data_IF_135742260808
#
_entry.id   IF_135742260808
#
_cell.length_a   1.000
_cell.length_b   1.000
_cell.length_c   1.000
_cell.angle_alpha   90.00
_cell.angle_beta   90.00
_cell.angle_gamma   90.00
#
_symmetry.space_group_name_H-M   'P 1'
#
loop_
_entity.id
_entity.type
_entity.pdbx_description
1 polymer ?
#
# COMPACT_ATOMS: atom_id res chain seq x y z
N UNK A 1 7.64 -4.41 -24.00
CA UNK A 1 8.23 -3.66 -23.42
C UNK A 1 8.27 -4.61 -22.08
N UNK A 2 9.75 -4.35 -20.94
CA UNK A 2 10.06 -5.17 -20.25
C UNK A 2 9.00 -5.07 -19.03
N UNK A 3 8.49 -5.66 -18.25
CA UNK A 3 7.33 -5.46 -16.99
C UNK A 3 7.74 -5.90 -15.60
N UNK A 4 8.05 -5.20 -14.81
CA UNK A 4 8.74 -5.52 -13.46
C UNK A 4 7.37 -5.65 -12.26
N UNK A 5 7.99 -6.37 -11.77
CA UNK A 5 7.35 -6.55 -10.41
C UNK A 5 7.92 -6.54 -8.65
N UNK A 6 7.61 -5.24 -8.06
CA UNK A 6 8.28 -5.25 -6.64
C UNK A 6 7.45 -5.62 -5.64
N UNK A 7 8.56 -6.71 -4.73
CA UNK A 7 7.77 -6.84 -3.66
C UNK A 7 9.04 -6.31 -2.41
N UNK A 8 8.00 -5.83 -1.08
CA UNK A 8 9.49 -5.28 0.12
C UNK A 8 8.53 -5.35 1.27
N UNK A 9 9.13 -5.73 2.18
CA UNK A 9 9.10 -5.54 3.54
C UNK A 9 10.11 -5.47 4.80
N UNK A 10 9.53 -4.95 5.82
CA UNK A 10 10.17 -4.72 6.65
C UNK A 10 11.25 -5.64 7.35
N UNK A 11 12.29 -4.82 7.42
CA UNK A 11 13.51 -6.07 7.65
C UNK A 11 14.02 -5.75 9.45
N UNK A 12 13.64 -4.11 9.58
CA UNK A 12 13.42 -3.77 10.78
C UNK A 12 12.82 -2.71 11.18
N UNK A 13 12.08 -2.54 12.31
CA UNK A 13 11.09 -1.82 12.78
C UNK A 13 10.60 -1.40 14.36
N UNK A 14 9.75 -0.72 14.62
CA UNK A 14 9.15 -0.24 16.04
C UNK A 14 8.05 -1.35 16.09
N UNK A 15 8.12 -1.58 17.29
CA UNK A 15 6.81 -2.38 18.23
C UNK A 15 5.72 -1.49 18.89
N UNK A 16 4.50 -1.44 18.09
CA UNK A 16 3.38 -0.85 18.81
C UNK A 16 2.79 -1.49 20.09
N UNK A 17 1.45 -0.76 20.86
CA UNK A 17 0.77 -1.16 22.14
C UNK A 17 0.33 -2.26 21.45
N UNK A 18 -0.38 -2.92 20.51
CA UNK A 18 -1.12 -3.67 19.88
C UNK A 18 -0.11 -4.65 19.22
N UNK A 19 0.86 -4.73 19.53
CA UNK A 19 2.03 -6.05 19.17
C UNK A 19 2.59 -5.89 17.78
N UNK A 20 1.81 -5.55 16.74
CA UNK A 20 2.62 -4.98 15.87
C UNK A 20 4.08 -4.66 15.30
N UNK A 21 4.50 -5.21 14.34
CA UNK A 21 5.84 -4.64 14.07
C UNK A 21 6.02 -3.12 12.68
N UNK A 22 5.84 -2.19 13.17
CA UNK A 22 6.05 -1.13 12.12
C UNK A 22 7.09 -0.51 11.70
N UNK A 23 7.10 0.62 10.90
CA UNK A 23 8.52 1.51 10.31
C UNK A 23 8.59 2.16 11.50
N UNK A 24 9.89 2.26 11.48
CA UNK A 24 10.45 3.10 12.46
C UNK A 24 10.11 4.88 12.35
N UNK A 25 10.12 5.01 11.13
CA UNK A 25 10.10 6.34 10.23
C UNK A 25 9.27 5.66 8.71
N UNK A 26 8.51 6.70 8.42
CA UNK A 26 7.68 6.65 6.94
C UNK A 26 7.91 7.90 6.12
N UNK A 27 9.02 7.99 6.55
CA UNK A 27 9.83 8.96 5.48
C UNK A 27 9.00 8.96 3.83
N UNK A 28 9.40 7.04 3.55
CA UNK A 28 8.74 6.81 2.13
C UNK A 28 7.23 6.97 1.59
N UNK A 29 6.56 7.25 2.90
CA UNK A 29 5.32 7.04 2.92
C UNK A 29 4.53 7.80 1.22
N UNK A 30 4.95 9.49 1.65
CA UNK A 30 4.16 10.16 0.64
C UNK A 30 5.22 10.44 -0.75
N UNK A 31 6.34 10.43 -0.98
CA UNK A 31 6.63 10.20 -2.02
C UNK A 31 6.34 9.00 -3.15
N UNK A 32 5.92 7.75 -2.30
CA UNK A 32 5.44 6.41 -2.63
C UNK A 32 4.01 6.56 -3.04
N UNK A 33 3.31 6.68 -2.78
CA UNK A 33 1.79 7.49 -2.57
C UNK A 33 1.47 8.32 -3.51
N UNK A 34 2.16 9.57 -3.87
CA UNK A 34 2.31 10.34 -4.48
C UNK A 34 2.77 9.56 -5.44
N UNK A 35 3.58 8.75 -6.08
CA UNK A 35 3.81 8.44 -7.36
C UNK A 35 3.00 7.62 -7.98
N UNK A 36 2.77 6.52 -6.89
CA UNK A 36 1.53 5.41 -7.59
C UNK A 36 -0.04 6.11 -7.63
N UNK A 37 -0.51 6.62 -6.91
CA UNK A 37 -1.88 7.56 -7.07
C UNK A 37 -2.24 8.01 -7.99
N UNK A 38 -1.45 8.78 -8.66
CA UNK A 38 -1.46 9.88 -9.95
C UNK A 38 -1.44 8.86 -10.91
N UNK A 39 -1.49 7.50 -10.89
CA UNK A 39 -1.40 6.13 -12.21
C UNK A 39 -2.71 5.71 -12.04
N UNK A 40 -3.61 5.55 -10.98
CA UNK A 40 -4.34 5.05 -10.86
C UNK A 40 -6.05 5.70 -10.49
N UNK A 41 -6.74 5.33 -10.56
CA UNK A 41 -8.21 5.62 -10.52
C UNK A 41 -9.12 5.20 -8.99
N UNK A 42 -9.14 4.23 -8.74
CA UNK A 42 -9.51 3.52 -7.70
C UNK A 42 -8.59 3.04 -6.41
N UNK A 43 -9.54 3.09 -5.15
CA UNK A 43 -8.46 2.54 -4.16
C UNK A 43 -9.11 1.45 -3.60
N UNK A 44 -8.97 0.43 -2.84
CA UNK A 44 -9.47 -0.40 -1.47
C UNK A 44 -8.97 -0.31 -0.02
N UNK A 45 -9.11 0.02 1.05
CA UNK A 45 -8.85 0.19 1.90
C UNK A 45 -9.32 -0.96 2.70
N UNK A 46 -8.77 -1.87 3.24
CA UNK A 46 -8.83 -3.05 4.40
C UNK A 46 -8.71 -2.75 5.99
N UNK A 47 -9.41 -2.75 6.76
CA UNK A 47 -9.47 -2.32 8.20
C UNK A 47 -10.04 -3.47 8.91
N UNK A 48 -9.41 -3.95 10.28
CA UNK A 48 -9.47 -4.83 11.30
C UNK A 48 -11.18 -4.32 12.04
N UNK A 49 -11.91 -5.75 11.92
CA UNK A 49 -13.32 -4.96 12.64
C UNK A 49 -13.14 -4.30 14.06
N UNK A 50 -11.91 -4.20 14.81
CA UNK A 50 -12.21 -3.84 15.92
C UNK A 50 -11.44 -2.65 15.65
N UNK A 51 -10.68 -1.94 14.59
CA UNK A 51 -10.42 -0.43 14.83
C UNK A 51 -11.35 0.44 13.99
N UNK A 52 -12.66 1.03 15.19
CA UNK A 52 -13.45 1.98 14.59
C UNK A 52 -12.71 3.57 14.06
N UNK A 53 -11.87 3.74 14.65
CA UNK A 53 -11.12 4.70 14.04
C UNK A 53 -10.91 4.64 12.16
N UNK A 54 -10.28 3.28 12.03
CA UNK A 54 -9.76 3.11 11.04
C UNK A 54 -11.04 3.07 9.64
N UNK A 55 -11.86 2.58 10.34
CA UNK A 55 -13.03 2.27 9.79
C UNK A 55 -14.21 3.00 9.63
N UNK A 56 -14.28 4.49 9.88
CA UNK A 56 -15.01 5.50 10.12
C UNK A 56 -14.28 6.66 9.00
N UNK A 57 -12.80 6.30 9.44
CA UNK A 57 -12.02 7.24 8.32
C UNK A 57 -11.65 6.49 6.59
N UNK A 58 -11.96 5.28 6.76
CA UNK A 58 -12.35 4.67 5.52
C UNK A 58 -12.99 4.97 4.84
N UNK A 59 -15.10 4.48 5.79
CA UNK A 59 -16.36 5.12 5.14
C UNK A 59 -16.65 6.27 4.51
N UNK A 60 -15.35 7.68 5.07
CA UNK A 60 -15.85 9.24 4.44
C UNK A 60 -15.31 8.96 2.82
N UNK A 61 -14.41 8.01 2.32
CA UNK A 61 -14.10 8.18 1.35
C UNK A 61 -14.74 6.78 -0.08
N UNK A 62 -15.08 5.97 0.78
CA UNK A 62 -15.17 4.36 -0.25
C UNK A 62 -16.66 4.12 0.77
N UNK A 63 -17.39 2.95 -0.21
CA UNK A 63 -18.34 2.11 -0.36
C UNK A 63 -18.02 0.78 0.67
N UNK A 64 -18.67 0.33 1.27
CA UNK A 64 -18.48 -1.02 1.96
C UNK A 64 -18.53 -2.05 0.11
N UNK A 65 -17.14 -2.98 0.70
CA UNK A 65 -16.88 -4.04 -0.11
C UNK A 65 -17.05 -5.05 0.34
N UNK A 66 -17.77 -5.91 0.17
CA UNK A 66 -17.75 -7.23 0.84
C UNK A 66 -16.82 -8.41 0.08
N UNK A 67 -15.52 -8.78 0.75
CA UNK A 67 -14.58 -9.88 0.39
C UNK A 67 -15.23 -11.27 1.05
N UNK A 68 -16.32 -11.30 1.88
CA UNK A 68 -16.89 -12.28 2.66
C UNK A 68 -15.58 -12.97 3.50
N UNK A 69 -14.64 -12.20 4.24
CA UNK A 69 -14.48 -12.50 5.18
C UNK A 69 -14.62 -11.54 6.79
N UNK A 70 -14.99 -12.73 7.98
CA UNK A 70 -15.48 -12.42 8.60
C UNK A 70 -14.78 -11.46 9.74
N UNK A 71 -13.77 -10.95 10.07
CA UNK A 71 -12.28 -10.29 10.68
C UNK A 71 -12.48 -8.92 9.82
N UNK A 72 -12.18 -8.53 8.94
CA UNK A 72 -12.27 -7.35 8.03
C UNK A 72 -13.47 -6.80 7.63
N UNK A 73 -13.06 -5.70 7.09
CA UNK A 73 -14.11 -4.43 6.67
C UNK A 73 -13.22 -4.04 5.65
N UNK A 74 -13.77 -4.04 4.53
CA UNK A 74 -12.86 -3.13 2.96
C UNK A 74 -14.06 -2.36 2.57
N UNK A 75 -13.21 -0.84 2.11
CA UNK A 75 -13.99 -0.55 1.44
C UNK A 75 -13.13 0.10 0.39
N UNK A 76 -13.87 0.48 -0.83
CA UNK A 76 -13.01 0.85 -2.27
C UNK A 76 -14.27 1.86 -2.81
N UNK A 77 -13.10 2.67 -3.91
CA UNK A 77 -13.91 3.85 -3.95
C UNK A 77 -12.99 4.91 -5.09
N UNK A 78 -13.54 5.75 -5.78
CA UNK A 78 -12.68 6.40 -6.69
C UNK A 78 -11.42 7.43 -5.88
N UNK A 79 -10.52 7.66 -6.63
CA UNK A 79 -9.18 8.53 -5.77
C UNK A 79 -9.80 10.13 -6.04
N UNK A 80 -10.42 10.64 -5.23
CA UNK A 80 -10.46 12.27 -4.88
C UNK A 80 -9.21 13.07 -4.49
N UNK A 81 -9.36 14.34 -4.31
CA UNK A 81 -7.96 15.07 -3.79
C UNK A 81 -8.10 15.14 -2.82
N UNK A 82 -9.69 15.00 -1.81
CA UNK A 82 -10.22 14.54 -0.69
C UNK A 82 -9.35 13.63 0.01
N UNK A 83 -9.37 12.33 -0.83
CA UNK A 83 -8.18 11.13 -0.32
C UNK A 83 -7.31 11.31 -0.52
N UNK A 84 -6.53 11.55 -1.39
CA UNK A 84 -5.52 12.03 -1.46
C UNK A 84 -4.93 12.77 -0.80
N UNK A 85 -5.49 13.93 -0.13
CA UNK A 85 -5.53 14.45 0.91
C UNK A 85 -5.04 13.79 1.98
N UNK A 86 -5.87 13.46 2.48
CA UNK A 86 -5.99 12.59 3.95
C UNK A 86 -4.48 11.35 4.10
N UNK A 87 -4.32 10.97 2.26
CA UNK A 87 -3.66 9.60 2.64
C UNK A 87 -2.26 10.60 2.88
N UNK A 88 -1.87 11.93 2.27
CA UNK A 88 -0.34 12.05 2.14
C UNK A 88 -0.23 13.28 3.39
N UNK A 89 -1.56 13.80 3.86
CA UNK A 89 -1.11 14.87 5.12
C UNK A 89 -1.46 14.53 6.93
N UNK A 90 -2.49 13.48 6.38
CA UNK A 90 -3.04 12.64 7.65
C UNK A 90 -2.93 11.05 7.51
N UNK A 91 -1.97 10.68 7.40
CA UNK A 91 -2.19 9.03 7.23
C UNK A 91 -1.94 8.41 9.06
N UNK A 92 -1.52 8.72 9.68
CA UNK A 92 -1.34 7.92 10.94
C UNK A 92 -2.31 8.28 11.82
N UNK A 93 -2.10 7.08 12.63
CA UNK A 93 -3.43 7.50 14.03
C UNK A 93 -2.07 7.94 15.44
N UNK A 94 -3.00 7.40 16.49
CA UNK A 94 -2.55 7.91 17.82
C UNK A 94 -1.06 6.87 18.44
N UNK A 95 -0.87 5.74 17.19
CA UNK A 95 0.08 5.13 17.73
C UNK A 95 0.68 5.48 16.71
N UNK A 96 1.05 6.46 15.69
CA UNK A 96 2.04 6.91 14.59
C UNK A 96 2.06 5.98 13.78
N UNK A 97 1.33 4.86 13.03
CA UNK A 97 1.14 3.89 12.17
C UNK A 97 0.35 4.47 11.12
N UNK A 98 0.41 4.21 10.09
CA UNK A 98 -0.77 3.90 8.94
C UNK A 98 -1.90 3.76 9.59
N UNK A 99 -3.36 4.43 9.10
CA UNK A 99 -4.33 3.73 9.94
C UNK A 99 -5.09 2.84 9.63
N UNK A 100 -4.91 2.51 8.12
CA UNK A 100 -5.44 1.33 7.65
C UNK A 100 -4.42 0.25 7.99
N UNK A 101 -5.27 -1.11 7.68
CA UNK A 101 -4.31 -2.16 7.76
C UNK A 101 -3.48 -2.23 5.99
N UNK A 102 -4.41 -2.30 5.00
CA UNK A 102 -4.03 -2.24 3.72
C UNK A 102 -4.63 -1.08 2.89
N UNK A 103 -3.57 -1.10 1.69
CA UNK A 103 -4.42 0.33 1.05
C UNK A 103 -3.66 -0.47 0.03
N UNK A 104 -4.73 -0.61 -1.32
CA UNK A 104 -4.46 -1.03 -2.26
C UNK A 104 -5.05 0.33 -3.31
N UNK A 105 -3.75 0.94 -4.93
CA UNK A 105 -4.23 1.53 -5.24
C UNK A 105 -4.35 0.83 -6.62
N UNK A 106 -5.24 0.88 -7.73
CA UNK A 106 -6.47 0.25 -8.48
C UNK A 106 -6.19 1.09 -10.07
N UNK A 107 -5.71 0.58 -10.99
CA UNK A 107 -6.03 0.84 -12.17
C UNK A 107 -6.50 -0.65 -13.26
N UNK A 108 -7.74 -0.16 -13.88
CA UNK A 108 -8.10 -0.85 -15.13
C UNK A 108 -8.11 -2.37 -14.15
N UNK A 109 -8.94 -1.83 -12.92
CA UNK A 109 -9.25 -3.06 -12.58
C UNK A 109 -7.94 -4.10 -12.35
N UNK A 110 -7.33 -3.78 -11.67
CA UNK A 110 -5.63 -4.36 -11.19
C UNK A 110 -4.90 -3.51 -10.19
N UNK A 111 -4.35 -4.35 -9.40
CA UNK A 111 -3.77 -3.41 -8.43
C UNK A 111 -1.97 -2.70 -8.47
N UNK A 112 -2.18 -2.34 -8.44
CA UNK A 112 -0.68 -1.26 -9.20
C UNK A 112 -0.03 -1.45 -8.13
N UNK A 113 -0.34 -1.11 -6.89
CA UNK A 113 0.54 -0.65 -5.80
C UNK A 113 -0.42 -1.31 -4.24
N UNK A 114 -0.09 -2.29 -3.55
CA UNK A 114 -0.36 -2.24 -2.26
C UNK A 114 0.86 -1.97 -1.19
N UNK A 115 0.17 -1.29 -0.36
CA UNK A 115 0.48 -1.27 1.55
C UNK A 115 -0.26 -1.80 2.39
N UNK A 116 0.64 -2.66 2.68
CA UNK A 116 -0.16 -3.67 3.47
C UNK A 116 0.53 -3.63 4.78
N UNK A 117 -0.03 -4.15 5.91
CA UNK A 117 0.65 -4.57 7.53
C UNK A 117 0.52 -3.48 7.62
N UNK A 118 -0.14 -2.24 7.36
CA UNK A 118 0.00 -0.62 8.52
C UNK A 118 1.39 -0.19 7.39
N UNK A 119 1.96 -0.40 6.53
CA UNK A 119 2.94 -0.27 5.60
C UNK A 119 4.41 -1.17 5.82
N UNK A 120 4.00 -1.79 6.65
CA UNK A 120 5.52 -2.91 6.86
C UNK A 120 5.76 -3.61 5.70
N UNK A 121 4.92 -3.63 4.53
CA UNK A 121 4.74 -4.35 3.59
C UNK A 121 4.49 -3.09 1.94
N UNK A 122 4.97 -3.68 1.05
CA UNK A 122 4.43 -3.14 -0.03
C UNK A 122 4.19 -3.63 -1.61
N UNK A 123 3.61 -3.75 -2.25
CA UNK A 123 4.18 -4.15 -3.38
C UNK A 123 3.86 -3.61 -4.58
N UNK A 124 4.40 -3.55 -5.50
CA UNK A 124 3.45 -2.41 -7.36
C UNK A 124 3.63 -3.77 -8.28
N UNK A 125 3.07 -3.66 -9.67
CA UNK A 125 2.95 -4.34 -10.28
C UNK A 125 2.96 -3.72 -11.70
N UNK A 126 3.17 -4.06 -12.85
CA UNK A 126 2.85 -3.87 -14.07
C UNK A 126 3.78 -2.62 -14.27
N UNK A 127 4.96 -2.46 -13.79
CA UNK A 127 5.96 -1.78 -13.59
C UNK A 127 7.43 -1.41 -14.75
N UNK A 128 7.20 -0.22 -15.43
CA UNK A 128 8.50 -0.12 -15.81
C UNK A 128 10.38 -0.09 -15.55
N UNK A 129 11.28 0.30 -16.09
CA UNK A 129 12.52 0.66 -15.72
C UNK A 129 12.21 2.30 -14.93
N UNK A 130 11.34 3.45 -15.14
CA UNK A 130 11.85 4.63 -14.40
C UNK A 130 11.23 3.92 -13.27
N UNK A 131 9.54 3.00 -13.08
CA UNK A 131 8.90 3.27 -11.86
C UNK A 131 9.79 2.44 -11.03
N UNK A 132 11.02 1.51 -11.10
CA UNK A 132 11.77 0.52 -10.32
C UNK A 132 13.06 1.28 -9.88
N UNK A 133 13.29 2.13 -10.96
CA UNK A 133 14.44 3.22 -10.25
C UNK A 133 13.46 4.30 -9.34
N UNK A 134 12.57 4.33 -9.61
CA UNK A 134 11.55 5.75 -8.65
C UNK A 134 11.71 5.24 -6.94
N UNK A 135 11.27 3.63 -7.32
CA UNK A 135 11.15 3.13 -6.29
C UNK A 135 12.33 2.86 -5.39
N UNK A 136 13.37 2.57 -6.04
CA UNK A 136 14.81 2.13 -5.30
C UNK A 136 15.28 3.45 -4.58
N UNK A 137 14.74 4.55 -5.24
CA UNK A 137 15.65 6.17 -4.50
C UNK A 137 14.56 6.64 -3.05
N UNK A 138 13.63 6.12 -3.45
CA UNK A 138 12.73 6.47 -1.93
C UNK A 138 12.88 5.37 -0.76
N UNK A 139 13.69 4.29 -1.15
CA UNK A 139 13.17 3.16 -0.18
C UNK A 139 14.21 3.13 0.58
N UNK A 140 13.64 2.82 2.73
CA UNK A 140 14.76 2.70 3.64
C UNK A 140 15.55 1.62 3.44
N UNK A 141 16.91 1.74 4.11
CA UNK A 141 17.74 0.66 4.18
C UNK A 141 17.10 -0.15 5.26
N UNK A 142 15.98 0.22 6.29
CA UNK A 142 15.10 -0.97 6.87
C UNK A 142 14.51 -1.96 6.51
N UNK A 143 14.32 -1.83 4.82
CA UNK A 143 13.34 -2.61 4.03
C UNK A 143 13.84 -3.43 3.28
N UNK A 144 14.08 -4.90 3.00
CA UNK A 144 14.39 -5.50 1.75
C UNK A 144 13.55 -5.30 0.98
N UNK A 145 14.37 -5.40 -0.54
CA UNK A 145 13.42 -4.96 -2.03
C UNK A 145 14.12 -6.43 -2.94
N UNK A 146 12.71 -6.53 -3.31
CA UNK A 146 13.01 -7.28 -4.90
C UNK A 146 12.32 -7.43 -5.66
N UNK A 147 12.91 -7.23 -6.91
CA UNK A 147 12.42 -6.75 -8.03
C UNK A 147 12.44 -8.10 -9.10
N UNK A 148 11.32 -8.43 -9.65
CA UNK A 148 11.53 -9.60 -10.87
C UNK A 148 11.20 -8.81 -11.70
N UNK A 149 11.61 -9.28 -13.01
CA UNK A 149 11.61 -9.45 -14.63
C UNK A 149 10.37 -10.37 -14.97
N UNK A 150 9.39 -9.63 -15.34
CA UNK A 150 8.05 -10.63 -15.46
C UNK A 150 8.35 -11.23 -17.04
N UNK A 151 9.49 -10.76 -18.25
CA UNK A 151 9.68 -11.64 -18.86
C UNK A 151 10.04 -12.66 -18.80
N UNK A 152 10.88 -12.74 -17.65
CA UNK A 152 11.92 -14.28 -17.25
C UNK A 152 11.28 -15.08 -16.57
N UNK A 153 9.88 -14.78 -16.18
CA UNK A 153 8.80 -15.91 -15.57
C UNK A 153 8.13 -16.68 -16.51
N UNK A 154 7.99 -16.17 -17.71
CA UNK A 154 7.51 -16.90 -18.97
C UNK A 154 8.02 -18.01 -20.06
N UNK A 155 9.71 -17.83 -19.44
CA UNK A 155 10.40 -18.82 -20.43
C UNK A 155 10.80 -20.15 -19.37
N UNK A 156 10.51 -20.01 -18.09
CA UNK A 156 10.43 -21.51 -17.75
C UNK A 156 9.36 -22.15 -17.00
N UNK A 157 8.27 -21.92 -17.83
CA UNK A 157 7.06 -23.03 -17.50
C UNK A 157 6.88 -23.74 -19.25
N UNK A 158 7.43 -24.39 -19.88
CA UNK A 158 7.09 -25.29 -20.90
C UNK A 158 8.63 -26.44 -20.92
#
# INVERSE_FOLDING_TARGET
>A
MKTYSIHSGLSKGRSIKSGWLVPADYDFWEPLVTYFIRKCTHFRIDCWIGETTAIERAKVHGENLDLGVNNMKAFTGEITDQFISELIHDPFDDEGKIKWFSIFLIKDDRILFSSEHYGSEFSASDLDEEDVEFVRSVMPVDFYLHVYDMDDYHETNF
#
